data_IF_172931898082
#
_entry.id   IF_172931898082
#
_cell.length_a   1.000
_cell.length_b   1.000
_cell.length_c   1.000
_cell.angle_alpha   90.00
_cell.angle_beta   90.00
_cell.angle_gamma   90.00
#
_symmetry.space_group_name_H-M   'P 1'
#
loop_
_entity.id
_entity.type
_entity.pdbx_description
1 polymer ?
#
# COMPACT_ATOMS: atom_id res chain seq x y z
N UNK A 1 3.59 0.74 14.61
CA UNK A 1 2.99 -0.09 13.02
C UNK A 1 4.30 -0.14 12.25
N UNK A 2 3.72 -1.24 12.11
CA UNK A 2 4.26 -2.14 10.34
C UNK A 2 3.39 -1.14 8.91
N UNK A 3 3.78 0.01 8.77
CA UNK A 3 3.26 0.11 7.68
C UNK A 3 3.93 -0.13 6.36
N UNK A 4 4.01 -1.44 5.94
CA UNK A 4 4.42 -1.98 4.71
C UNK A 4 3.71 -3.54 4.80
N UNK A 5 3.11 -4.07 3.69
CA UNK A 5 2.15 -4.70 3.33
C UNK A 5 3.55 -6.11 3.60
N UNK A 6 5.00 -6.20 2.58
CA UNK A 6 5.31 -7.35 2.83
C UNK A 6 6.57 -7.90 3.83
N UNK A 7 6.36 -6.28 4.72
CA UNK A 7 6.66 -6.65 6.16
C UNK A 7 5.78 -7.16 7.06
N UNK A 8 4.33 -6.59 7.21
CA UNK A 8 3.72 -7.48 7.87
C UNK A 8 3.40 -8.97 7.83
N UNK A 9 3.74 -8.79 6.18
CA UNK A 9 3.62 -10.53 5.99
C UNK A 9 4.32 -11.48 6.86
N UNK A 10 5.63 -10.58 6.81
CA UNK A 10 6.68 -11.74 7.01
C UNK A 10 6.88 -11.84 8.96
N UNK A 11 6.83 -10.38 9.39
CA UNK A 11 7.33 -10.62 10.56
C UNK A 11 5.97 -10.17 11.78
N UNK A 12 4.52 -9.86 11.34
CA UNK A 12 3.66 -9.32 12.46
C UNK A 12 3.28 -10.59 13.47
N UNK A 13 3.00 -11.73 12.85
CA UNK A 13 2.87 -12.53 13.84
C UNK A 13 3.80 -12.71 15.23
N UNK A 14 5.09 -13.10 14.35
CA UNK A 14 6.40 -13.37 15.32
C UNK A 14 6.38 -11.89 16.25
N UNK A 15 6.04 -11.00 15.60
CA UNK A 15 6.34 -9.65 16.73
C UNK A 15 5.15 -9.54 17.40
N UNK A 16 4.24 -9.63 17.45
CA UNK A 16 3.05 -10.10 18.40
C UNK A 16 3.40 -11.02 19.69
N UNK A 17 3.73 -12.21 19.27
CA UNK A 17 4.33 -13.19 20.07
C UNK A 17 5.44 -12.77 21.15
N UNK A 18 6.29 -12.10 19.96
CA UNK A 18 7.67 -11.55 21.55
C UNK A 18 7.39 -10.34 21.84
N UNK A 19 6.69 -9.31 21.85
CA UNK A 19 6.58 -8.06 22.60
C UNK A 19 5.23 -8.15 23.06
N UNK A 20 5.06 -7.82 24.36
CA UNK A 20 3.72 -7.72 24.77
C UNK A 20 3.55 -5.47 24.96
N UNK A 21 3.29 -5.51 23.42
CA UNK A 21 3.02 -4.32 23.03
C UNK A 21 1.72 -5.08 21.86
N UNK A 22 1.33 -3.56 21.21
CA UNK A 22 0.33 -3.58 20.09
C UNK A 22 0.95 -3.22 18.66
N UNK A 23 0.52 -4.52 18.39
CA UNK A 23 1.67 -4.54 16.92
C UNK A 23 0.77 -3.92 15.98
N UNK A 24 0.60 -3.30 14.74
CA UNK A 24 -0.48 -2.95 14.19
C UNK A 24 0.17 -3.28 12.29
N UNK A 25 -0.66 -3.69 12.08
CA UNK A 25 -0.05 -4.27 10.39
C UNK A 25 -0.20 -3.95 9.48
N UNK A 26 -0.27 -3.05 8.52
CA UNK A 26 -1.00 -3.03 7.06
C UNK A 26 -1.21 -4.16 6.62
N UNK A 27 -2.43 -4.41 5.63
CA UNK A 27 -2.43 -5.61 4.60
C UNK A 27 -3.14 -4.69 3.42
N UNK A 28 -3.09 -5.74 2.22
CA UNK A 28 -3.91 -4.90 1.35
C UNK A 28 -5.17 -4.44 1.41
N UNK A 29 -5.92 -3.50 0.59
CA UNK A 29 -6.92 -2.91 1.01
C UNK A 29 -7.96 -3.79 0.07
N UNK A 30 -7.96 -4.82 -0.39
CA UNK A 30 -9.05 -5.81 -0.39
C UNK A 30 -9.92 -6.15 -0.43
N UNK A 31 -10.34 -5.79 1.16
CA UNK A 31 -11.60 -5.79 1.59
C UNK A 31 -12.48 -4.56 1.49
N UNK A 32 -12.26 -3.34 1.13
CA UNK A 32 -12.31 -1.79 1.23
C UNK A 32 -12.50 -2.03 -0.41
N UNK A 33 -11.78 -2.94 -1.76
CA UNK A 33 -12.28 -2.94 -2.70
C UNK A 33 -13.55 -3.49 -2.85
N UNK A 34 -13.82 -4.67 -2.14
CA UNK A 34 -14.61 -5.72 -2.33
C UNK A 34 -15.88 -4.40 -1.92
N UNK A 35 -16.21 -4.02 -0.74
CA UNK A 35 -17.31 -3.23 -0.35
C UNK A 35 -17.46 -2.21 -1.13
N UNK A 36 -16.66 -1.32 -1.87
CA UNK A 36 -16.94 -0.23 -2.96
C UNK A 36 -17.95 -0.84 -3.98
N UNK A 37 -17.79 -1.90 -4.60
CA UNK A 37 -18.59 -1.94 -5.49
C UNK A 37 -18.40 -4.13 -5.51
N UNK A 38 -19.75 -4.72 -5.39
CA UNK A 38 -19.94 -6.05 -5.33
C UNK A 38 -19.66 -6.63 -6.88
N UNK A 39 -19.56 -7.59 -7.26
CA UNK A 39 -19.33 -8.20 -8.55
C UNK A 39 -18.44 -7.50 -9.47
N UNK A 40 -17.57 -7.08 -9.00
CA UNK A 40 -16.51 -6.36 -9.81
C UNK A 40 -15.35 -7.31 -9.92
N UNK A 41 -14.29 -7.22 -10.75
CA UNK A 41 -12.71 -7.06 -11.15
C UNK A 41 -11.92 -5.91 -10.27
N UNK A 42 -11.11 -6.58 -9.75
CA UNK A 42 -10.26 -6.28 -8.85
C UNK A 42 -8.65 -6.55 -9.14
N UNK A 43 -7.95 -5.81 -9.43
CA UNK A 43 -6.76 -5.79 -10.13
C UNK A 43 -5.85 -5.45 -8.76
N UNK A 44 -5.04 -6.46 -7.71
CA UNK A 44 -4.02 -5.96 -6.47
C UNK A 44 -2.72 -5.66 -7.15
N UNK A 45 -2.23 -4.48 -6.96
CA UNK A 45 -0.91 -4.54 -7.49
C UNK A 45 -0.52 -4.91 -6.17
N UNK A 46 1.03 -5.66 -6.45
CA UNK A 46 1.59 -6.07 -4.97
C UNK A 46 3.00 -6.03 -5.81
N UNK A 47 4.05 -6.25 -4.33
CA UNK A 47 5.18 -7.39 -4.89
C UNK A 47 5.59 -8.57 -5.03
N UNK A 48 5.89 -9.36 -6.02
CA UNK A 48 6.58 -10.45 -6.11
C UNK A 48 6.38 -11.16 -4.62
N UNK A 49 6.88 -10.84 -3.64
CA UNK A 49 7.18 -11.05 -2.25
C UNK A 49 5.74 -11.44 -2.10
N UNK A 50 4.92 -10.55 -1.55
CA UNK A 50 3.29 -10.32 -1.09
C UNK A 50 2.58 -11.16 -1.79
N UNK A 51 2.26 -10.87 -2.97
CA UNK A 51 1.70 -12.04 -3.90
C UNK A 51 2.19 -13.35 -3.56
N UNK A 52 3.19 -13.99 -3.22
CA UNK A 52 3.30 -15.29 -3.17
C UNK A 52 3.60 -15.63 -1.55
N UNK A 53 3.36 -15.01 -0.34
CA UNK A 53 3.04 -15.44 0.76
C UNK A 53 1.43 -15.90 1.06
N UNK A 54 1.20 -17.12 2.03
CA UNK A 54 0.77 -17.60 2.28
C UNK A 54 -0.30 -16.55 2.63
N UNK A 55 -0.07 -15.66 3.67
CA UNK A 55 -1.28 -14.78 4.72
C UNK A 55 -2.20 -14.15 3.70
N UNK A 56 -1.11 -13.30 2.26
CA UNK A 56 -2.33 -13.05 0.97
C UNK A 56 -3.03 -13.58 0.15
N UNK A 57 -1.77 -14.82 -0.05
CA UNK A 57 -3.42 -16.27 -0.52
C UNK A 57 -4.85 -16.45 0.11
N UNK A 58 -4.44 -16.75 1.67
CA UNK A 58 -5.41 -16.69 2.35
C UNK A 58 -6.00 -15.52 2.03
N UNK A 59 -5.93 -14.50 2.08
CA UNK A 59 -6.77 -12.90 2.10
C UNK A 59 -7.45 -13.30 0.80
N UNK A 60 -6.93 -13.59 -0.12
CA UNK A 60 -7.57 -13.39 -1.40
C UNK A 60 -8.63 -14.78 -1.89
N UNK A 61 -8.20 -15.91 -0.86
CA UNK A 61 -9.02 -17.01 -1.11
C UNK A 61 -10.57 -16.84 -0.30
N UNK A 62 -10.44 -15.86 0.28
CA UNK A 62 -11.72 -15.68 1.22
C UNK A 62 -12.76 -14.62 0.47
N UNK A 63 -12.41 -14.19 -0.67
CA UNK A 63 -12.94 -13.44 -2.05
C UNK A 63 -12.79 -13.45 -3.38
N UNK A 64 -12.12 -14.93 -3.72
CA UNK A 64 -11.87 -15.58 -4.86
C UNK A 64 -13.34 -16.04 -5.56
N UNK A 65 -14.38 -16.14 -4.27
CA UNK A 65 -15.39 -17.19 -4.76
C UNK A 65 -16.70 -15.91 -5.30
N UNK A 66 -16.72 -14.84 -4.67
CA UNK A 66 -17.59 -13.70 -4.92
C UNK A 66 -16.80 -12.55 -5.81
N UNK A 67 -15.59 -12.70 -6.40
CA UNK A 67 -14.81 -11.82 -7.03
C UNK A 67 -13.76 -12.12 -7.97
N UNK A 68 -13.69 -11.60 -8.80
CA UNK A 68 -12.49 -11.94 -9.88
C UNK A 68 -11.18 -11.26 -9.60
N UNK A 69 -9.99 -11.91 -8.63
CA UNK A 69 -9.21 -11.05 -7.88
C UNK A 69 -8.16 -11.60 -9.14
N UNK A 70 -7.44 -10.40 -9.75
CA UNK A 70 -6.14 -10.28 -10.60
C UNK A 70 -5.06 -10.10 -9.87
N UNK A 71 -4.08 -10.92 -10.09
CA UNK A 71 -2.79 -10.32 -8.97
C UNK A 71 -1.46 -10.11 -9.92
N UNK A 72 -1.05 -8.79 -9.98
CA UNK A 72 -0.29 -7.58 -10.79
C UNK A 72 1.24 -7.42 -10.01
N UNK A 73 1.54 -8.39 -10.67
CA UNK A 73 3.32 -8.26 -9.51
C UNK A 73 3.99 -6.49 -10.37
N UNK A 74 4.18 -5.73 -9.33
CA UNK A 74 5.07 -4.59 -9.99
C UNK A 74 5.98 -4.37 -9.45
N UNK A 75 7.60 -4.84 -9.77
CA UNK A 75 8.31 -4.44 -9.02
C UNK A 75 9.35 -3.54 -9.18
N UNK A 76 8.81 -2.83 -10.51
CA UNK A 76 9.36 -1.67 -11.30
C UNK A 76 8.81 -0.38 -10.66
N UNK A 77 7.45 -0.34 -10.10
CA UNK A 77 7.46 0.84 -9.48
C UNK A 77 8.00 0.91 -8.13
N UNK A 78 8.43 -0.48 -7.22
CA UNK A 78 9.17 -0.22 -6.59
C UNK A 78 10.44 0.44 -6.82
N UNK A 79 11.32 0.05 -7.40
CA UNK A 79 12.67 0.43 -8.12
C UNK A 79 12.75 1.70 -8.40
N UNK A 80 11.73 2.28 -9.10
CA UNK A 80 12.02 3.68 -9.56
C UNK A 80 11.71 4.83 -8.70
N UNK A 81 11.26 4.34 -7.44
CA UNK A 81 10.81 5.02 -6.31
C UNK A 81 12.25 5.14 -5.38
N UNK A 82 12.89 3.68 -5.32
CA UNK A 82 14.39 3.63 -4.39
C UNK A 82 15.36 4.33 -5.23
N UNK A 83 15.37 4.66 -6.48
CA UNK A 83 16.44 5.20 -7.25
C UNK A 83 15.74 6.23 -7.82
N UNK A 84 15.19 7.26 -6.88
CA UNK A 84 14.97 8.68 -6.54
C UNK A 84 14.20 9.50 -7.97
N UNK A 85 13.68 8.15 -9.08
CA UNK A 85 13.58 8.20 -10.10
C UNK A 85 11.81 8.90 -10.47
N UNK A 86 10.95 9.56 -9.75
CA UNK A 86 10.09 10.14 -9.66
C UNK A 86 9.40 11.05 -10.64
N UNK A 87 10.91 11.81 -10.72
CA UNK A 87 10.80 13.16 -12.17
C UNK A 87 10.62 12.13 -13.50
N UNK A 88 11.24 10.67 -13.58
CA UNK A 88 11.06 10.04 -15.07
C UNK A 88 9.58 10.52 -15.70
N UNK A 89 8.73 11.18 -15.42
CA UNK A 89 7.20 10.76 -16.14
C UNK A 89 6.90 10.35 -17.65
N UNK A 90 7.83 10.30 -18.39
CA UNK A 90 7.52 9.17 -19.56
C UNK A 90 7.69 7.70 -19.17
N UNK A 91 8.66 7.51 -18.26
CA UNK A 91 9.26 6.07 -17.74
C UNK A 91 8.11 5.81 -17.19
N UNK A 92 7.36 6.22 -16.34
CA UNK A 92 6.76 6.35 -15.34
C UNK A 92 5.22 5.74 -15.81
N UNK A 93 5.04 6.80 -16.40
CA UNK A 93 3.82 6.58 -17.82
C UNK A 93 3.57 5.33 -18.32
N UNK A 94 4.63 4.80 -19.56
CA UNK A 94 4.52 3.85 -20.12
C UNK A 94 4.83 2.21 -19.12
N UNK A 95 5.22 2.62 -17.76
CA UNK A 95 5.39 1.72 -16.78
C UNK A 95 3.89 0.99 -16.48
N UNK A 96 3.20 2.32 -15.79
CA UNK A 96 2.18 1.98 -15.37
C UNK A 96 1.13 1.62 -16.30
N UNK A 97 1.11 2.38 -17.36
CA UNK A 97 0.10 1.62 -18.86
C UNK A 97 0.45 -0.03 -19.17
N UNK A 98 1.35 -0.58 -18.89
CA UNK A 98 1.95 -1.83 -18.78
C UNK A 98 1.25 -2.51 -17.70
N UNK A 99 1.22 -2.01 -16.41
CA UNK A 99 0.45 -2.97 -15.72
C UNK A 99 -1.04 -2.49 -15.69
N UNK A 100 -1.53 -1.65 -15.92
CA UNK A 100 -2.90 -1.66 -16.72
C UNK A 100 -3.59 -2.86 -17.62
N UNK A 101 -2.81 -2.50 -18.75
CA UNK A 101 -3.19 -3.60 -19.54
C UNK A 101 -3.06 -4.96 -18.83
N UNK A 102 -2.16 -5.60 -17.81
CA UNK A 102 -2.07 -6.35 -16.69
C UNK A 102 -3.42 -6.41 -16.28
N UNK A 103 -4.03 -5.44 -15.47
CA UNK A 103 -5.25 -5.48 -14.98
C UNK A 103 -6.46 -5.52 -15.70
N UNK A 104 -6.61 -5.80 -17.08
CA UNK A 104 -7.49 -6.46 -17.82
C UNK A 104 -8.79 -5.61 -17.58
N UNK A 105 -8.61 -4.25 -17.61
CA UNK A 105 -9.94 -3.25 -17.44
C UNK A 105 -10.58 -3.47 -16.36
N UNK A 106 -9.56 -3.94 -15.08
CA UNK A 106 -10.00 -4.42 -13.86
C UNK A 106 -11.07 -2.85 -13.34
N UNK A 107 -12.29 -2.98 -12.42
CA UNK A 107 -12.40 -1.79 -12.18
C UNK A 107 -12.56 -1.51 -10.63
N UNK A 108 -11.78 -1.99 -9.99
CA UNK A 108 -10.55 -1.45 -8.83
C UNK A 108 -9.24 -1.65 -9.24
N UNK A 109 -8.22 -0.85 -8.82
CA UNK A 109 -7.19 -1.21 -8.47
C UNK A 109 -6.75 -1.04 -6.95
N UNK A 110 -6.14 -2.26 -6.49
CA UNK A 110 -5.36 -2.20 -4.68
C UNK A 110 -3.77 -1.97 -5.03
N UNK A 111 -3.32 -0.55 -4.13
CA UNK A 111 -2.33 -0.62 -3.92
C UNK A 111 -1.87 -1.06 -2.89
N UNK A 112 -1.11 -2.28 -3.52
CA UNK A 112 -0.66 -3.54 -2.20
C UNK A 112 0.63 -2.87 -2.07
N UNK A 113 1.39 -1.75 -2.01
CA UNK A 113 2.76 -1.73 -1.71
C UNK A 113 2.28 0.08 -0.94
N UNK A 114 3.30 0.03 -0.18
CA UNK A 114 3.59 1.35 -0.13
C UNK A 114 4.31 2.37 -0.82
N UNK A 115 5.07 2.02 -1.71
CA UNK A 115 5.81 2.70 -2.68
C UNK A 115 4.92 3.45 -3.88
N UNK A 116 3.73 2.38 -3.73
CA UNK A 116 2.99 2.63 -4.87
C UNK A 116 1.86 4.16 -4.64
N UNK A 117 1.67 4.23 -3.79
CA UNK A 117 0.92 5.94 -3.23
C UNK A 117 1.71 7.14 -3.76
N UNK A 118 3.26 7.06 -4.51
CA UNK A 118 3.42 8.05 -5.16
C UNK A 118 3.09 7.89 -6.66
N UNK A 119 2.49 7.17 -7.08
CA UNK A 119 1.58 6.93 -8.77
C UNK A 119 -0.03 7.76 -8.78
N UNK A 120 -0.60 7.73 -7.13
CA UNK A 120 -2.04 7.52 -7.16
C UNK A 120 -2.42 8.91 -8.25
N UNK A 121 -1.93 9.85 -8.29
CA UNK A 121 -2.24 10.62 -8.83
C UNK A 121 -2.22 10.97 -10.92
N UNK A 122 -0.62 10.32 -11.17
CA UNK A 122 -0.91 10.10 -12.60
C UNK A 122 -1.63 8.49 -12.92
N UNK A 123 -1.75 7.54 -11.57
CA UNK A 123 -2.47 6.14 -12.30
C UNK A 123 -4.33 6.87 -12.28
N UNK A 124 -4.67 7.71 -11.72
CA UNK A 124 -5.90 8.77 -11.54
C UNK A 124 -6.48 9.93 -12.36
N UNK A 125 -4.81 9.85 -13.59
CA UNK A 125 -5.13 10.50 -14.79
C UNK A 125 -4.86 9.42 -16.13
N UNK A 126 -4.38 8.33 -15.78
CA UNK A 126 -4.58 7.28 -17.07
C UNK A 126 -5.94 6.41 -16.94
N UNK A 127 -6.90 6.16 -15.63
CA UNK A 127 -7.71 5.22 -15.57
C UNK A 127 -9.07 6.20 -16.26
N UNK A 128 -10.46 5.74 -16.33
CA UNK A 128 -11.43 5.81 -16.32
C UNK A 128 -11.78 6.46 -14.94
N UNK A 129 -13.08 7.29 -14.64
CA UNK A 129 -13.43 7.90 -13.26
C UNK A 129 -14.18 6.88 -12.60
N UNK A 130 -14.88 5.91 -13.45
CA UNK A 130 -15.32 4.68 -12.60
C UNK A 130 -14.47 3.54 -12.20
N UNK A 131 -13.16 3.97 -12.42
CA UNK A 131 -12.31 3.02 -11.95
C UNK A 131 -11.85 3.52 -10.16
N UNK A 132 -11.58 2.51 -9.05
CA UNK A 132 -11.55 2.30 -7.91
C UNK A 132 -10.01 2.59 -7.54
N UNK A 133 -9.63 3.36 -7.28
CA UNK A 133 -8.06 3.73 -6.31
C UNK A 133 -8.09 3.13 -5.19
N UNK A 134 -7.77 2.04 -4.28
CA UNK A 134 -7.68 2.15 -2.93
C UNK A 134 -6.27 1.56 -2.49
N UNK A 135 -5.78 2.13 -1.41
CA UNK A 135 -4.79 1.76 -0.19
C UNK A 135 -4.95 1.37 0.93
N UNK A 136 -4.26 1.06 1.91
CA UNK A 136 -4.46 0.59 3.27
C UNK A 136 -4.59 1.30 4.20
N UNK A 137 -3.66 3.03 3.78
CA UNK A 137 -3.26 3.78 4.63
C UNK A 137 -3.93 4.59 5.31
N UNK A 138 -5.30 4.78 4.63
CA UNK A 138 -5.93 5.59 5.99
C UNK A 138 -6.98 4.48 6.73
N UNK A 139 -7.40 3.32 6.47
CA UNK A 139 -7.40 1.96 7.12
C UNK A 139 -6.73 2.08 8.25
N UNK A 140 -5.04 1.59 7.81
CA UNK A 140 -4.21 1.58 9.30
C UNK A 140 -4.27 2.57 9.79
N UNK A 141 -3.84 4.14 9.50
CA UNK A 141 -3.89 5.44 10.21
C UNK A 141 -5.39 5.03 11.36
N UNK A 142 -6.63 4.74 11.17
CA UNK A 142 -7.84 5.05 12.13
C UNK A 142 -7.44 3.43 12.84
N UNK A 143 -7.44 2.89 12.39
CA UNK A 143 -7.13 1.53 13.05
C UNK A 143 -5.98 2.10 14.37
N UNK A 144 -5.19 2.58 14.20
CA UNK A 144 -3.63 3.06 14.94
C UNK A 144 -4.79 4.03 15.85
N UNK A 145 -5.52 4.96 15.22
CA UNK A 145 -6.22 5.58 16.67
C UNK A 145 -7.35 5.00 17.47
N UNK A 146 -8.22 4.41 16.71
CA UNK A 146 -8.72 3.83 17.59
C UNK A 146 -7.98 2.58 18.56
N UNK A 147 -6.98 2.14 18.58
CA UNK A 147 -6.34 1.36 19.33
C UNK A 147 -5.32 2.06 20.69
N UNK A 148 -5.09 3.26 20.36
CA UNK A 148 -4.66 3.93 21.17
C UNK A 148 -6.07 4.76 21.62
N UNK A 149 -6.90 5.18 21.37
CA UNK A 149 -8.34 5.34 22.13
C UNK A 149 -9.01 4.66 23.15
N UNK A 150 -8.68 3.33 22.48
CA UNK A 150 -9.20 2.49 23.58
C UNK A 150 -8.06 2.22 24.87
N UNK A 151 -7.26 2.78 24.67
CA UNK A 151 -5.98 3.12 25.87
C UNK A 151 -6.13 4.22 26.79
N UNK A 152 -6.55 5.50 25.90
CA UNK A 152 -6.56 6.61 26.71
C UNK A 152 -4.75 7.07 26.26
N UNK A 153 -4.55 6.31 25.18
CA UNK A 153 -3.18 7.16 25.16
C UNK A 153 -3.23 8.27 23.84
N UNK A 154 -4.19 8.42 23.69
CA UNK A 154 -4.13 9.72 22.47
C UNK A 154 -3.48 10.87 22.64
N UNK A 155 -2.57 11.48 22.11
CA UNK A 155 -1.62 12.48 22.87
C UNK A 155 -1.93 13.87 21.57
N UNK A 156 -3.24 14.97 21.96
CA UNK A 156 -3.05 16.43 21.33
C UNK A 156 -1.46 17.03 21.84
N UNK A 157 -0.76 16.84 22.25
CA UNK A 157 0.55 18.01 21.87
C UNK A 157 1.12 17.86 21.08
N UNK A 158 0.74 17.02 19.89
CA UNK A 158 1.75 17.07 18.89
C UNK A 158 3.11 16.50 18.90
N UNK A 159 4.45 16.76 18.05
CA UNK A 159 5.23 15.23 17.94
C UNK A 159 6.19 15.89 17.23
N UNK A 160 6.94 14.71 17.05
CA UNK A 160 8.30 15.04 16.06
C UNK A 160 8.34 14.03 14.93
N UNK A 161 9.06 14.08 14.05
CA UNK A 161 9.44 12.76 12.95
C UNK A 161 10.80 13.25 13.20
N UNK A 162 11.47 11.95 13.51
CA UNK A 162 12.65 11.07 13.34
C UNK A 162 13.08 10.39 11.99
N UNK A 163 13.79 10.13 11.37
CA UNK A 163 14.05 9.27 10.06
C UNK A 163 15.24 8.61 10.78
N UNK A 164 15.39 6.93 10.91
CA UNK A 164 15.83 5.83 10.89
C UNK A 164 16.20 4.91 9.59
N UNK A 165 16.76 4.96 9.27
CA UNK A 165 17.01 3.60 8.12
C UNK A 165 18.60 2.67 8.58
N UNK A 166 18.58 1.66 8.29
CA UNK A 166 19.71 0.81 8.14
C UNK A 166 20.83 1.41 6.86
N UNK A 167 20.44 2.29 6.53
CA UNK A 167 20.96 2.71 5.24
C UNK A 167 20.84 3.90 5.12
N UNK A 168 21.99 4.48 6.19
CA UNK A 168 21.73 6.29 5.68
C UNK A 168 21.75 7.06 5.04
N UNK A 169 22.12 6.47 4.11
CA UNK A 169 22.19 7.26 2.56
C UNK A 169 20.96 7.46 2.01
N UNK A 170 19.76 6.71 2.59
CA UNK A 170 18.51 6.57 2.21
C UNK A 170 17.34 7.68 3.33
N UNK A 171 17.69 8.15 4.08
CA UNK A 171 17.32 9.10 5.02
C UNK A 171 16.66 10.37 4.04
N UNK A 172 17.61 10.89 3.59
CA UNK A 172 17.46 12.21 2.50
C UNK A 172 16.40 11.61 1.26
N UNK A 173 16.20 10.48 0.77
CA UNK A 173 15.09 10.40 0.09
C UNK A 173 14.11 10.08 1.00
N UNK A 174 13.75 9.64 2.10
CA UNK A 174 12.97 9.55 3.21
C UNK A 174 12.05 10.86 3.35
N UNK A 175 12.68 11.79 3.45
CA UNK A 175 12.32 13.04 4.00
C UNK A 175 11.65 13.93 2.82
N UNK A 176 12.58 13.60 1.44
CA UNK A 176 11.93 14.30 0.13
C UNK A 176 10.70 13.16 -0.12
N UNK A 177 10.09 12.03 -0.32
CA UNK A 177 9.31 11.34 -0.20
C UNK A 177 8.53 12.00 0.49
N UNK A 178 8.45 11.78 2.01
CA UNK A 178 7.17 12.61 2.54
C UNK A 178 7.04 13.67 2.60
N UNK A 179 7.85 15.04 2.10
CA UNK A 179 7.12 16.28 1.93
C UNK A 179 6.61 16.15 0.70
N UNK A 180 6.55 15.42 -0.96
CA UNK A 180 6.04 15.44 -1.92
C UNK A 180 4.88 14.95 -1.98
N UNK A 181 4.69 13.94 -0.64
CA UNK A 181 2.80 13.92 -0.19
C UNK A 181 2.52 14.58 0.37
N UNK A 182 3.25 15.67 1.57
CA UNK A 182 2.66 16.44 2.50
C UNK A 182 2.26 17.98 1.21
N UNK A 183 2.85 17.80 0.28
CA UNK A 183 2.76 19.00 -0.67
C UNK A 183 1.12 18.53 -1.75
N UNK A 184 1.03 16.78 -1.82
CA UNK A 184 -0.34 16.56 -2.39
C UNK A 184 -2.04 16.58 -1.28
N UNK A 185 -1.59 16.86 -0.55
CA UNK A 185 -2.61 16.69 1.17
C UNK A 185 -3.22 18.13 1.12
#
# INVERSE_FOLDING_TARGET
VIACNTATSACVDVLRKRYPIDIIGMEPALKVACEIAPDQKIAVWATNYTLKEKKFANLMHRFDQDYTILRVPCPKLVELVEKDALDQSALIKETLEGYLAQSQAADSIVLGCTHFVFYRKMLENLVSKDVHIVDGNAGTARHCKDVLAAKDLLNDAGGNIEFHNTLPEKIALSQKLLNELEEEL
#
